data_IF_277779659630
#
_entry.id   IF_277779659630
#
_cell.length_a   1.000
_cell.length_b   1.000
_cell.length_c   1.000
_cell.angle_alpha   90.00
_cell.angle_beta   90.00
_cell.angle_gamma   90.00
#
_symmetry.space_group_name_H-M   'P 1'
#
loop_
_entity.id
_entity.type
_entity.pdbx_description
1 polymer ?
#
# COMPACT_ATOMS: atom_id res chain seq x y z
N UNK A 1 12.92 -13.94 7.88
CA UNK A 1 12.34 -13.58 6.61
C UNK A 1 12.74 -12.30 6.39
N UNK A 2 13.56 -12.13 4.78
CA UNK A 2 13.91 -11.18 4.69
C UNK A 2 13.26 -10.76 3.65
N UNK A 3 12.73 -8.98 3.99
CA UNK A 3 11.66 -8.22 3.12
C UNK A 3 12.17 -7.68 1.64
N UNK A 4 12.36 -8.35 -0.07
CA UNK A 4 12.87 -8.01 -0.99
C UNK A 4 11.74 -6.76 -1.41
N UNK A 5 12.42 -5.90 -2.40
CA UNK A 5 11.93 -4.39 -3.13
C UNK A 5 11.47 -3.89 -2.63
N UNK A 6 11.67 -3.94 -1.20
CA UNK A 6 10.92 -2.56 -0.40
C UNK A 6 10.91 -0.94 -0.98
N UNK A 7 9.67 -0.83 -1.13
CA UNK A 7 9.54 0.89 -1.40
C UNK A 7 7.94 1.62 -0.78
N UNK A 8 8.50 2.31 -0.67
CA UNK A 8 7.77 3.91 0.06
C UNK A 8 7.48 5.34 -0.93
N UNK A 9 6.38 5.07 -1.04
CA UNK A 9 5.93 6.25 -1.47
C UNK A 9 4.79 7.31 -0.73
N UNK A 10 5.11 8.94 -0.91
CA UNK A 10 3.50 9.23 0.04
C UNK A 10 3.12 10.08 -1.37
N UNK A 11 1.74 9.76 -1.00
CA UNK A 11 0.88 10.20 -1.88
C UNK A 11 -0.56 10.89 -1.31
N UNK A 12 -1.27 10.99 -1.76
CA UNK A 12 -2.84 11.80 -1.59
C UNK A 12 -3.96 10.92 -2.21
N UNK A 13 -4.78 11.04 -1.51
CA UNK A 13 -6.29 10.27 -1.85
C UNK A 13 -6.71 11.09 -1.14
N UNK A 14 -8.02 11.94 -2.12
CA UNK A 14 -8.11 13.18 -1.70
C UNK A 14 -8.06 13.96 -0.82
N UNK A 15 -8.24 14.23 0.64
CA UNK A 15 -7.50 15.43 1.52
C UNK A 15 -7.14 14.69 2.35
N UNK A 16 -6.48 13.09 2.43
CA UNK A 16 -5.95 12.02 3.27
C UNK A 16 -4.35 12.17 2.56
N UNK A 17 -3.78 13.23 3.11
CA UNK A 17 -1.99 12.39 3.06
C UNK A 17 -1.89 10.66 3.62
N UNK A 18 -1.08 10.14 2.72
CA UNK A 18 -1.11 8.75 2.76
C UNK A 18 0.20 8.21 2.35
N UNK A 19 1.17 7.14 2.58
CA UNK A 19 2.52 6.41 2.81
C UNK A 19 1.75 5.36 1.62
N UNK A 20 2.07 4.90 0.64
CA UNK A 20 2.22 3.66 -0.09
C UNK A 20 3.15 2.52 -0.12
N UNK A 21 3.28 1.86 0.73
CA UNK A 21 4.45 1.22 1.28
C UNK A 21 4.20 -0.33 0.54
N UNK A 22 5.19 -0.86 -0.62
CA UNK A 22 5.03 -2.80 -1.00
C UNK A 22 6.11 -2.74 -0.92
N UNK A 23 6.23 -4.59 -0.44
CA UNK A 23 7.25 -4.94 -0.22
C UNK A 23 6.74 -6.66 -0.87
N UNK A 24 7.90 -7.28 -0.77
CA UNK A 24 8.23 -8.66 -1.20
C UNK A 24 8.36 -9.68 -0.19
N UNK A 25 7.46 -10.60 -0.51
CA UNK A 25 7.99 -11.16 0.89
C UNK A 25 7.75 -12.67 -0.55
N UNK A 26 8.85 -13.75 -0.13
CA UNK A 26 8.96 -14.77 -0.85
C UNK A 26 7.96 -14.87 -1.99
N UNK A 27 7.18 -15.27 -3.13
CA UNK A 27 6.88 -15.19 -4.23
C UNK A 27 5.51 -13.79 -4.01
N UNK A 28 5.04 -13.78 -3.30
CA UNK A 28 4.42 -12.20 -3.02
C UNK A 28 5.01 -11.17 -2.69
N UNK A 29 4.25 -10.50 -3.61
CA UNK A 29 4.28 -8.89 -3.20
C UNK A 29 2.97 -8.31 -2.22
N UNK A 30 3.26 -7.16 -1.59
CA UNK A 30 2.21 -6.73 -0.74
C UNK A 30 2.76 -5.25 -0.60
N UNK A 31 1.42 -4.74 -0.31
CA UNK A 31 1.14 -3.25 -0.22
C UNK A 31 0.39 -3.29 0.90
N UNK A 32 0.38 -1.83 1.11
CA UNK A 32 0.07 -1.46 2.55
C UNK A 32 -0.29 0.05 2.35
N UNK A 33 -1.37 0.71 2.53
CA UNK A 33 -1.80 2.57 2.17
C UNK A 33 -2.00 2.03 4.07
N UNK A 34 -1.50 3.53 4.42
CA UNK A 34 -1.50 3.70 5.59
C UNK A 34 -1.67 5.56 5.73
N UNK A 35 -2.43 6.16 6.55
CA UNK A 35 -2.23 7.66 6.58
C UNK A 35 -0.90 7.92 6.82
N UNK A 36 -0.58 9.29 6.46
CA UNK A 36 1.08 9.60 6.87
C UNK A 36 1.24 10.19 8.72
N UNK A 37 0.14 10.44 8.50
CA UNK A 37 -0.21 11.31 10.17
C UNK A 37 -1.42 11.01 10.13
N UNK A 38 -2.12 9.56 11.81
CA UNK A 38 -1.24 8.94 12.66
C UNK A 38 -0.72 7.44 12.20
N UNK A 39 0.07 7.32 10.83
CA UNK A 39 0.23 5.84 10.47
C UNK A 39 -1.04 5.09 10.65
N UNK A 40 -2.55 5.52 10.76
CA UNK A 40 -3.43 3.90 10.04
C UNK A 40 -3.43 3.37 9.63
N UNK A 41 -3.38 1.85 9.41
CA UNK A 41 -3.09 1.25 8.08
C UNK A 41 -4.99 1.51 7.41
N UNK A 42 -4.89 2.18 6.27
CA UNK A 42 -6.33 2.17 5.31
C UNK A 42 -6.53 1.06 4.75
N UNK A 43 -5.52 0.21 4.13
CA UNK A 43 -5.73 -0.95 3.14
C UNK A 43 -4.30 -1.80 3.14
N UNK A 44 -4.80 -2.61 2.82
CA UNK A 44 -3.70 -3.64 2.63
C UNK A 44 -3.85 -4.59 1.44
N UNK A 45 -3.33 -5.36 0.25
CA UNK A 45 -3.93 -5.99 -0.67
C UNK A 45 -2.36 -6.66 -0.39
N UNK A 46 -2.49 -8.01 -1.46
CA UNK A 46 -1.15 -8.48 -1.99
C UNK A 46 -1.41 -8.83 -3.61
N UNK A 47 -0.39 -9.52 -4.17
CA UNK A 47 -0.43 -9.76 -5.71
C UNK A 47 0.82 -10.64 -6.06
N UNK A 48 0.66 -11.25 -7.39
CA UNK A 48 1.46 -12.11 -7.97
C UNK A 48 2.61 -10.92 -8.45
N UNK A 49 2.43 -9.70 -8.98
CA UNK A 49 3.42 -8.31 -8.85
C UNK A 49 3.40 -7.65 -8.10
N UNK A 50 4.28 -6.83 -7.64
CA UNK A 50 4.15 -5.39 -7.04
C UNK A 50 3.11 -4.16 -7.81
N UNK A 51 2.81 -4.39 -8.75
CA UNK A 51 1.66 -3.15 -9.74
C UNK A 51 0.11 -3.58 -9.29
N UNK A 52 -0.11 -5.13 -8.96
CA UNK A 52 -1.21 -5.70 -8.71
C UNK A 52 -1.57 -5.39 -7.50
N UNK A 53 -0.17 -5.60 -6.26
CA UNK A 53 -0.64 -5.23 -5.33
C UNK A 53 -1.30 -3.93 -4.63
N UNK A 54 -0.16 -2.83 -5.34
CA UNK A 54 -0.39 -1.50 -5.20
C UNK A 54 -1.64 -1.17 -5.71
N UNK A 55 -1.93 -1.18 -7.23
CA UNK A 55 -3.51 -1.48 -7.75
C UNK A 55 -4.69 -1.64 -7.11
N UNK A 56 -4.32 -3.17 -6.19
CA UNK A 56 -5.62 -3.36 -4.83
C UNK A 56 -5.60 -2.60 -4.11
N UNK A 57 -4.85 -2.00 -3.22
CA UNK A 57 -4.83 -1.65 -2.20
C UNK A 57 -5.09 -0.13 -2.04
N UNK A 58 -4.60 0.88 -3.71
CA UNK A 58 -4.95 2.17 -3.76
C UNK A 58 -6.57 1.83 -3.87
N UNK A 59 -7.10 0.64 -4.62
CA UNK A 59 -8.35 1.00 -4.98
C UNK A 59 -9.76 0.97 -3.90
N UNK A 60 -8.59 0.24 -3.21
CA UNK A 60 -9.49 -0.44 -1.50
C UNK A 60 -9.45 0.45 -0.55
N UNK A 61 -8.12 1.90 -1.18
CA UNK A 61 -7.67 2.81 -0.07
C UNK A 61 -8.99 3.76 -0.46
N UNK A 62 -9.22 4.14 -1.26
CA UNK A 62 -9.85 5.60 -1.99
C UNK A 62 -10.96 5.00 -1.93
N UNK A 63 -12.06 3.73 -2.09
CA UNK A 63 -13.01 3.65 -1.80
C UNK A 63 -13.42 3.76 0.24
N UNK A 64 -12.27 3.31 0.62
CA UNK A 64 -12.76 3.30 2.41
C UNK A 64 -12.45 5.01 2.43
N UNK A 65 -12.18 6.23 1.87
CA UNK A 65 -12.09 7.50 2.13
C UNK A 65 -12.90 7.70 1.40
N UNK A 66 -14.21 7.31 0.54
CA UNK A 66 -14.85 8.22 -0.12
C UNK A 66 -16.22 8.50 0.89
#
# INVERSE_FOLDING_TARGET
MKTEAYRSEADRFGAVPVVVTSYKVGERYYCQVANQDPGAVIARAEGTTREEAVERATSMARARLA
#
